data_IF_148077926238
#
_entry.id   IF_148077926238
#
_cell.length_a   1.000
_cell.length_b   1.000
_cell.length_c   1.000
_cell.angle_alpha   90.00
_cell.angle_beta   90.00
_cell.angle_gamma   90.00
#
_symmetry.space_group_name_H-M   'P 1'
#
loop_
_entity.id
_entity.type
_entity.pdbx_description
1 polymer ?
#
# COMPACT_ATOMS: atom_id res chain seq x y z
N UNK A 1 -1.01 5.41 22.06
CA UNK A 1 0.01 4.47 21.14
C UNK A 1 -0.22 2.84 21.87
N UNK A 2 -0.11 1.36 20.94
CA UNK A 2 0.09 0.54 21.35
C UNK A 2 0.44 -0.72 20.19
N UNK A 3 1.72 -0.08 19.81
CA UNK A 3 2.47 -1.59 18.92
C UNK A 3 3.76 -1.82 20.73
N UNK A 4 3.05 -2.91 20.68
CA UNK A 4 2.89 -3.76 22.46
C UNK A 4 4.41 -3.65 22.83
N UNK A 5 4.50 -2.60 23.80
CA UNK A 5 4.16 -1.53 24.12
C UNK A 5 5.27 -0.48 24.97
N UNK A 6 5.94 0.11 23.48
CA UNK A 6 6.51 0.97 23.30
C UNK A 6 6.53 1.62 22.03
N UNK A 7 6.63 2.60 21.40
CA UNK A 7 6.66 3.65 19.99
C UNK A 7 5.20 3.58 19.19
N UNK A 8 5.54 4.15 18.10
CA UNK A 8 4.23 4.61 16.85
C UNK A 8 4.18 3.14 16.43
N UNK A 9 3.19 2.79 15.27
CA UNK A 9 3.12 1.91 15.04
C UNK A 9 4.24 1.76 13.56
N UNK A 10 5.33 1.07 13.36
CA UNK A 10 6.53 1.16 12.81
C UNK A 10 5.72 0.80 11.48
N UNK A 11 5.41 -0.23 10.68
CA UNK A 11 4.32 -0.19 9.35
C UNK A 11 2.97 -0.54 10.11
N UNK A 12 2.20 -0.46 8.51
CA UNK A 12 0.47 -0.39 8.70
C UNK A 12 -0.12 -1.24 7.60
N UNK A 13 -1.33 -1.72 7.51
CA UNK A 13 -1.78 -2.60 6.71
C UNK A 13 -3.13 -2.26 7.12
N UNK A 14 -4.07 -2.06 6.13
CA UNK A 14 -5.65 -1.80 6.11
C UNK A 14 -6.08 -3.36 6.13
N UNK A 15 -6.67 -3.89 6.84
CA UNK A 15 -6.81 -5.11 6.63
C UNK A 15 -8.22 -5.36 6.31
N UNK A 16 -8.96 -6.48 5.91
CA UNK A 16 -9.88 -6.45 4.82
C UNK A 16 -11.69 -6.26 5.58
N UNK A 17 -10.93 -6.20 6.80
CA UNK A 17 -12.48 -5.59 8.34
C UNK A 17 -12.24 -4.54 9.17
N UNK A 18 -11.43 -3.69 8.43
CA UNK A 18 -11.18 -2.13 8.88
C UNK A 18 -10.45 -1.98 10.22
N UNK A 19 -9.93 -2.86 10.29
CA UNK A 19 -8.52 -2.78 11.07
C UNK A 19 -7.20 -2.41 10.63
N UNK A 20 -6.36 -1.75 11.91
CA UNK A 20 -5.08 -1.75 10.95
C UNK A 20 -4.04 -2.41 11.78
N UNK A 21 -3.36 -3.36 11.07
CA UNK A 21 -2.31 -4.60 11.03
C UNK A 21 -1.20 -3.55 11.46
N UNK A 22 0.02 -3.73 13.13
CA UNK A 22 0.71 -3.33 12.40
C UNK A 22 1.87 -4.42 13.21
N UNK A 23 3.07 -4.41 13.68
CA UNK A 23 4.10 -4.93 14.23
C UNK A 23 4.64 -3.78 15.47
N UNK A 24 5.50 -5.07 16.39
CA UNK A 24 6.12 -3.72 17.20
C UNK A 24 7.24 -4.32 17.64
N UNK A 25 8.00 -4.76 18.78
CA UNK A 25 9.36 -5.14 18.95
C UNK A 25 10.00 -6.04 18.25
N UNK A 26 11.35 -6.38 17.28
CA UNK A 26 11.63 -7.15 16.52
C UNK A 26 10.85 -7.43 15.36
N UNK A 27 9.76 -6.62 14.36
CA UNK A 27 8.88 -6.86 14.05
C UNK A 27 8.30 -8.37 13.63
N UNK A 28 8.48 -9.32 14.43
CA UNK A 28 7.52 -10.15 15.07
C UNK A 28 6.19 -10.16 15.78
N UNK A 29 6.27 -8.96 16.75
CA UNK A 29 5.37 -9.11 17.71
C UNK A 29 4.11 -8.23 16.82
N UNK A 30 2.44 -8.96 16.84
CA UNK A 30 1.68 -8.10 15.41
C UNK A 30 0.64 -7.57 16.82
N UNK A 31 0.19 -7.00 16.33
CA UNK A 31 -1.06 -5.91 17.57
C UNK A 31 -2.30 -5.64 16.07
N UNK A 32 -3.76 -5.32 15.96
CA UNK A 32 -4.44 -4.62 15.46
C UNK A 32 -5.21 -3.20 16.12
N UNK A 33 -5.09 -2.51 15.51
CA UNK A 33 -6.23 -0.86 15.90
C UNK A 33 -7.35 -1.61 15.26
N UNK A 34 -8.60 -1.63 15.95
CA UNK A 34 -9.99 -1.84 16.37
C UNK A 34 -10.63 -0.11 16.02
N UNK A 35 -10.71 0.29 15.44
CA UNK A 35 -11.50 1.07 15.45
C UNK A 35 -13.01 1.70 16.43
N UNK A 36 -12.98 2.60 17.37
CA UNK A 36 -14.09 2.72 18.13
C UNK A 36 -15.31 2.35 17.22
N UNK A 37 -16.81 2.50 17.92
CA UNK A 37 -18.10 2.28 17.43
C UNK A 37 -18.49 3.19 16.54
N UNK A 38 -17.96 4.24 16.65
CA UNK A 38 -18.39 5.36 15.55
C UNK A 38 -17.39 5.45 14.25
N UNK A 39 -16.22 4.57 14.31
CA UNK A 39 -15.24 4.34 13.20
C UNK A 39 -13.80 5.10 13.44
N UNK A 40 -13.56 5.88 14.19
CA UNK A 40 -12.88 6.52 15.20
C UNK A 40 -11.77 6.16 15.44
N UNK A 41 -10.28 5.98 14.81
CA UNK A 41 -9.17 5.69 14.96
C UNK A 41 -8.46 5.66 15.99
N UNK A 42 -8.59 7.18 16.18
CA UNK A 42 -8.25 7.80 17.52
C UNK A 42 -8.43 7.11 18.75
N UNK A 43 -9.42 6.82 18.85
CA UNK A 43 -10.35 6.19 20.32
C UNK A 43 -10.30 4.53 19.55
N UNK A 44 -9.98 3.97 19.14
CA UNK A 44 -9.47 2.57 18.69
C UNK A 44 -8.14 1.76 20.03
N UNK A 45 -8.82 0.63 19.63
CA UNK A 45 -8.57 -0.30 20.52
C UNK A 45 -7.14 -0.87 20.28
N UNK A 46 -6.17 -1.36 20.71
CA UNK A 46 -5.01 -1.97 20.23
C UNK A 46 -5.06 -3.48 20.48
N UNK A 47 -5.29 -4.50 19.69
CA UNK A 47 -5.05 -6.24 20.29
C UNK A 47 -4.28 -6.46 19.82
N UNK A 48 -3.21 -7.24 20.55
CA UNK A 48 -2.27 -8.15 20.35
C UNK A 48 -2.76 -9.83 19.63
N UNK A 49 -1.67 -9.85 18.69
CA UNK A 49 -2.13 -11.07 17.88
C UNK A 49 -1.30 -12.31 17.97
N UNK A 50 -1.03 -13.33 17.27
CA UNK A 50 -0.09 -14.24 16.81
C UNK A 50 1.02 -13.93 16.63
N UNK A 51 2.26 -14.19 17.14
CA UNK A 51 3.71 -13.91 16.54
C UNK A 51 4.04 -14.68 15.45
N UNK A 52 4.87 -13.88 14.87
CA UNK A 52 4.86 -14.68 13.21
C UNK A 52 6.42 -15.06 13.16
N UNK A 53 6.73 -16.50 12.29
CA UNK A 53 7.73 -16.77 12.43
C UNK A 53 8.99 -16.42 12.37
N UNK A 54 8.28 -15.17 11.54
CA UNK A 54 10.15 -14.40 11.25
C UNK A 54 9.32 -12.60 11.70
N UNK A 55 10.42 -12.57 11.77
CA UNK A 55 10.30 -10.83 12.58
C UNK A 55 11.54 -10.39 11.18
N UNK A 56 10.69 -9.83 9.98
CA UNK A 56 11.55 -9.03 8.78
C UNK A 56 10.76 -7.66 8.53
N UNK A 57 12.03 -6.80 7.92
CA UNK A 57 11.58 -5.33 7.90
C UNK A 57 11.72 -5.51 6.34
N UNK A 58 11.50 -3.90 5.54
CA UNK A 58 12.08 -3.81 4.16
C UNK A 58 11.76 -5.09 3.71
N UNK A 59 10.64 -5.14 3.55
CA UNK A 59 9.89 -6.78 2.87
C UNK A 59 8.78 -7.04 1.88
N UNK A 60 8.79 -7.87 1.32
CA UNK A 60 7.47 -7.74 0.21
C UNK A 60 6.15 -7.53 1.18
N UNK A 61 5.24 -7.09 1.19
CA UNK A 61 3.72 -7.17 1.76
C UNK A 61 2.93 -7.07 1.03
N UNK A 62 1.70 -7.28 1.26
CA UNK A 62 0.21 -7.07 0.66
C UNK A 62 -0.63 -7.65 0.99
N UNK A 63 -1.96 -7.22 0.95
CA UNK A 63 -3.04 -8.20 1.24
C UNK A 63 -3.74 -8.71 0.38
N UNK A 64 -4.24 -10.16 0.49
CA UNK A 64 -4.52 -11.28 -0.44
C UNK A 64 -6.06 -10.94 -0.80
N UNK A 65 -6.40 -11.29 -1.61
CA UNK A 65 -7.55 -11.98 -1.86
C UNK A 65 -8.56 -12.36 -1.09
N UNK A 66 -8.20 -13.27 -0.06
CA UNK A 66 -9.31 -14.18 0.70
C UNK A 66 -8.75 -13.23 1.98
N UNK A 67 -8.14 -11.93 2.03
CA UNK A 67 -8.05 -11.39 3.48
C UNK A 67 -6.90 -11.83 3.96
N UNK A 68 -6.05 -12.55 3.78
CA UNK A 68 -5.05 -13.27 4.73
C UNK A 68 -3.82 -11.92 4.27
N UNK A 69 -3.10 -11.69 5.32
CA UNK A 69 -1.81 -10.94 5.01
C UNK A 69 -0.57 -11.37 4.51
N UNK A 70 0.27 -11.32 3.40
CA UNK A 70 1.78 -11.87 2.58
C UNK A 70 2.75 -10.81 3.57
N UNK A 71 3.73 -11.40 3.87
CA UNK A 71 4.85 -11.04 3.73
C UNK A 71 6.38 -11.75 3.28
N UNK A 72 7.08 -11.66 2.35
CA UNK A 72 8.10 -11.90 2.18
C UNK A 72 9.46 -11.29 1.87
N UNK A 73 11.07 -12.04 1.81
CA UNK A 73 11.94 -11.51 1.66
C UNK A 73 12.34 -10.39 3.11
N UNK A 74 12.92 -9.45 2.69
CA UNK A 74 13.32 -8.69 4.28
C UNK A 74 14.62 -8.41 3.45
N UNK A 75 15.15 -7.05 3.53
CA UNK A 75 16.89 -6.73 3.63
C UNK A 75 17.24 -7.07 5.18
N UNK A 76 16.34 -7.32 6.16
CA UNK A 76 16.38 -7.18 8.02
C UNK A 76 15.56 -8.63 8.39
N UNK A 77 16.72 -9.55 8.66
CA UNK A 77 15.55 -10.89 9.33
C UNK A 77 16.41 -10.40 11.07
N UNK A 78 15.26 -10.10 11.69
CA UNK A 78 15.63 -10.29 12.98
C UNK A 78 15.21 -11.52 14.12
N UNK A 79 14.12 -11.93 13.70
CA UNK A 79 13.65 -13.26 13.95
C UNK A 79 13.43 -14.40 12.88
N UNK A 80 13.86 -15.71 13.32
CA UNK A 80 13.23 -16.61 12.23
C UNK A 80 13.43 -18.00 12.78
N UNK A 81 12.66 -18.77 12.12
CA UNK A 81 12.20 -20.51 12.97
C UNK A 81 13.37 -21.57 12.85
N UNK A 82 13.22 -22.42 13.55
CA UNK A 82 14.17 -23.86 13.51
C UNK A 82 14.63 -24.16 12.54
N UNK A 83 15.94 -24.18 12.00
CA UNK A 83 16.64 -24.61 10.68
C UNK A 83 16.89 -23.74 9.50
N UNK A 84 16.39 -22.73 10.28
CA UNK A 84 16.75 -21.33 9.11
C UNK A 84 17.39 -20.02 9.85
N UNK A 85 17.96 -19.25 9.27
CA UNK A 85 18.93 -18.06 9.62
C UNK A 85 18.48 -17.04 9.02
N UNK A 86 19.63 -15.94 9.85
CA UNK A 86 18.95 -14.56 9.46
C UNK A 86 19.23 -13.96 7.86
N UNK A 87 20.01 -14.99 7.02
CA UNK A 87 20.40 -14.73 5.69
C UNK A 87 19.27 -15.32 4.72
N UNK A 88 17.84 -15.64 4.98
CA UNK A 88 17.00 -16.66 4.46
C UNK A 88 16.09 -15.39 4.08
N UNK A 89 16.24 -14.70 3.02
CA UNK A 89 15.71 -13.67 2.35
C UNK A 89 14.45 -13.91 1.66
N UNK A 90 13.98 -14.90 1.42
CA UNK A 90 13.31 -15.57 0.77
C UNK A 90 12.14 -16.42 1.71
N UNK A 91 12.04 -16.29 2.55
CA UNK A 91 11.01 -16.75 3.49
C UNK A 91 9.76 -16.08 2.96
N UNK A 92 8.31 -16.77 3.20
CA UNK A 92 6.98 -16.58 2.99
C UNK A 92 6.46 -16.80 4.16
N UNK A 93 5.75 -15.46 4.30
CA UNK A 93 4.55 -16.13 5.62
C UNK A 93 3.32 -15.27 5.10
N UNK A 94 2.31 -15.79 5.93
CA UNK A 94 0.85 -15.66 5.85
C UNK A 94 0.00 -15.59 6.88
N UNK A 95 -0.45 -14.54 6.81
CA UNK A 95 -0.95 -14.35 8.38
C UNK A 95 -2.57 -14.76 8.28
N UNK A 96 -3.44 -15.23 8.75
CA UNK A 96 -4.47 -15.36 8.48
C UNK A 96 -5.66 -14.91 9.76
N UNK A 97 -6.35 -13.52 9.72
CA UNK A 97 -6.84 -12.57 10.31
C UNK A 97 -8.44 -13.35 10.96
N UNK A 98 -8.91 -14.67 10.61
CA UNK A 98 -9.77 -15.08 11.25
C UNK A 98 -9.35 -16.17 11.78
N UNK A 99 -8.34 -16.70 11.76
CA UNK A 99 -7.41 -17.61 12.81
C UNK A 99 -7.08 -16.97 13.50
N UNK A 100 -6.35 -16.12 13.74
CA UNK A 100 -5.30 -15.38 14.17
C UNK A 100 -4.01 -16.32 14.45
N UNK A 101 -3.62 -17.04 13.18
CA UNK A 101 -2.40 -17.74 13.20
C UNK A 101 -2.08 -17.75 11.68
N UNK A 102 -0.19 -17.74 11.84
CA UNK A 102 0.89 -17.58 10.96
C UNK A 102 0.92 -18.86 10.04
N UNK A 103 1.30 -19.26 9.05
CA UNK A 103 1.56 -20.54 7.99
C UNK A 103 2.93 -20.19 7.54
N UNK A 104 3.93 -20.57 7.27
CA UNK A 104 4.84 -20.33 6.49
C UNK A 104 4.41 -21.43 5.28
N UNK A 105 5.00 -20.14 3.65
CA UNK A 105 4.23 -20.49 2.12
C UNK A 105 5.92 -20.90 1.58
N UNK A 106 5.86 -21.49 0.46
CA UNK A 106 6.66 -21.79 -0.68
C UNK A 106 7.99 -20.70 -0.37
N UNK A 107 9.12 -20.64 -0.28
CA UNK A 107 10.05 -19.78 -0.42
C UNK A 107 10.31 -19.60 -1.71
N UNK A 108 10.59 -18.17 -1.90
CA UNK A 108 11.18 -17.59 -3.31
C UNK A 108 11.72 -18.62 -4.22
N UNK A 109 11.68 -18.76 -5.34
CA UNK A 109 12.27 -19.77 -6.85
C UNK A 109 13.63 -19.37 -6.72
N UNK A 110 14.06 -17.93 -6.53
CA UNK A 110 15.46 -17.85 -6.66
C UNK A 110 16.30 -17.29 -5.68
N UNK A 111 16.41 -17.80 -4.19
CA UNK A 111 16.70 -17.56 -3.25
C UNK A 111 16.81 -16.30 -2.40
N UNK A 112 16.59 -15.30 -3.06
CA UNK A 112 16.27 -13.65 -2.40
C UNK A 112 14.94 -12.78 -2.90
N UNK A 113 14.58 -12.55 -2.00
CA UNK A 113 13.15 -11.85 -2.35
C UNK A 113 13.56 -9.99 -1.80
N UNK A 114 14.54 -10.39 -0.34
CA UNK A 114 14.77 -9.09 -0.30
C UNK A 114 13.48 -7.63 0.10
N UNK A 115 14.02 -6.69 -0.21
CA UNK A 115 12.98 -5.13 -0.02
C UNK A 115 12.90 -5.44 -2.00
N UNK A 116 12.59 -6.81 -2.60
CA UNK A 116 12.46 -6.03 -4.20
C UNK A 116 11.02 -5.31 -3.95
N UNK A 117 11.16 -5.04 -5.31
CA UNK A 117 9.88 -4.79 -5.83
C UNK A 117 8.59 -5.49 -5.71
N UNK A 118 7.40 -5.45 -5.93
CA UNK A 118 6.05 -6.71 -5.70
C UNK A 118 5.19 -5.79 -5.99
N UNK A 119 3.94 -6.49 -6.76
CA UNK A 119 2.84 -5.75 -6.95
C UNK A 119 1.78 -7.01 -7.50
N UNK A 120 0.56 -6.58 -6.94
CA UNK A 120 -0.77 -7.60 -7.60
C UNK A 120 -0.66 -7.91 -8.71
N UNK A 121 -1.15 -9.30 -9.37
CA UNK A 121 -2.05 -8.96 -10.68
C UNK A 121 -3.39 -8.63 -10.52
N UNK A 122 -3.97 -8.51 -11.51
CA UNK A 122 -5.44 -8.44 -11.75
C UNK A 122 -6.53 -9.73 -10.71
N UNK A 123 -6.01 -10.87 -11.31
CA UNK A 123 -6.15 -11.95 -10.52
C UNK A 123 -6.15 -12.21 -8.95
N UNK A 124 -5.02 -11.10 -8.59
CA UNK A 124 -4.53 -11.69 -7.38
C UNK A 124 -3.36 -12.10 -6.65
N UNK A 125 -3.25 -12.90 -8.16
CA UNK A 125 -1.28 -13.39 -7.96
C UNK A 125 -0.60 -12.21 -7.52
N UNK A 126 0.70 -11.85 -7.34
CA UNK A 126 1.98 -11.53 -6.79
C UNK A 126 2.88 -11.69 -7.38
N UNK A 127 3.57 -10.56 -8.53
CA UNK A 127 4.65 -10.48 -9.41
C UNK A 127 5.56 -9.69 -8.36
N UNK A 128 7.47 -10.77 -8.70
CA UNK A 128 7.97 -10.10 -7.37
C UNK A 128 9.24 -10.16 -8.15
N UNK A 129 10.30 -9.51 -8.00
CA UNK A 129 11.24 -9.20 -8.49
C UNK A 129 12.00 -10.16 -7.38
N UNK A 130 13.73 -10.73 -8.21
CA UNK A 130 14.48 -10.97 -7.23
C UNK A 130 15.79 -9.98 -7.44
N UNK A 131 16.64 -9.99 -6.25
CA UNK A 131 17.28 -8.60 -6.03
C UNK A 131 18.36 -8.29 -6.83
N UNK A 132 18.66 -9.52 -7.74
CA UNK A 132 20.35 -9.48 -8.82
C UNK A 132 20.30 -9.43 -10.05
N UNK A 133 19.28 -10.30 -10.36
CA UNK A 133 19.14 -11.10 -11.78
C UNK A 133 18.33 -11.07 -12.93
N UNK A 134 18.04 -9.97 -12.35
CA UNK A 134 16.83 -8.81 -13.47
C UNK A 134 15.49 -10.23 -13.05
N UNK A 135 15.16 -11.28 -12.75
CA UNK A 135 14.12 -12.61 -12.57
C UNK A 135 12.86 -12.06 -12.36
N UNK A 136 11.86 -12.31 -12.72
CA UNK A 136 10.60 -12.45 -12.16
C UNK A 136 10.12 -13.65 -11.94
N UNK A 137 9.31 -13.11 -10.59
CA UNK A 137 8.38 -14.59 -10.09
C UNK A 137 7.12 -14.55 -9.91
N UNK A 138 5.88 -15.15 -9.63
CA UNK A 138 4.58 -15.03 -9.80
C UNK A 138 4.16 -16.17 -8.68
N UNK A 139 3.98 -15.41 -7.40
CA UNK A 139 3.40 -16.55 -6.36
C UNK A 139 2.00 -16.53 -6.34
N UNK A 140 1.17 -17.51 -6.58
CA UNK A 140 -0.10 -17.72 -6.48
C UNK A 140 -0.36 -18.51 -4.83
N UNK A 141 -1.49 -17.30 -4.46
CA UNK A 141 -1.86 -17.46 -2.84
C UNK A 141 -2.79 -18.43 -2.28
N UNK A 142 -3.47 -18.84 -3.87
CA UNK A 142 -4.31 -19.89 -3.57
C UNK A 142 -3.97 -21.76 -3.62
N UNK A 143 -2.70 -21.89 -4.41
CA UNK A 143 -1.94 -23.17 -3.91
C UNK A 143 -0.45 -22.98 -3.63
N UNK A 144 -0.29 -21.23 -2.72
CA UNK A 144 0.93 -21.58 -2.34
C UNK A 144 2.38 -21.75 -2.90
N UNK A 145 1.88 -20.95 -4.13
CA UNK A 145 2.96 -21.49 -5.15
C UNK A 145 3.54 -20.68 -6.00
N UNK A 146 4.81 -20.62 -6.26
CA UNK A 146 6.07 -19.91 -7.29
C UNK A 146 5.64 -20.56 -8.74
N UNK A 147 5.79 -20.10 -9.99
CA UNK A 147 6.08 -20.15 -11.16
C UNK A 147 7.01 -19.14 -11.43
N UNK A 148 7.88 -19.20 -12.12
CA UNK A 148 8.81 -18.59 -12.83
C UNK A 148 7.81 -17.32 -13.74
N UNK A 149 8.09 -16.23 -13.96
CA UNK A 149 7.67 -15.04 -14.36
C UNK A 149 8.89 -14.84 -16.24
N UNK A 150 8.53 -13.70 -16.75
CA UNK A 150 10.00 -13.38 -17.42
C UNK A 150 10.83 -12.49 -17.01
N UNK A 151 12.07 -12.35 -17.52
CA UNK A 151 12.94 -11.24 -17.05
C UNK A 151 12.66 -9.91 -17.41
N UNK A 152 13.15 -9.12 -16.86
CA UNK A 152 12.96 -7.72 -16.79
C UNK A 152 14.52 -7.63 -17.96
N UNK A 153 14.30 -5.90 -18.78
CA UNK A 153 15.28 -6.00 -19.32
C UNK A 153 16.54 -5.20 -18.21
N UNK A 154 16.83 -5.17 -17.22
CA UNK A 154 17.77 -5.24 -16.41
C UNK A 154 16.87 -5.07 -14.73
N UNK A 155 18.04 -5.21 -13.70
CA UNK A 155 17.97 -5.45 -12.42
C UNK A 155 17.60 -4.24 -11.88
N UNK A 156 17.04 -4.03 -10.67
CA UNK A 156 16.81 -3.17 -10.05
C UNK A 156 16.64 -4.10 -8.57
N UNK A 157 17.10 -3.77 -7.43
CA UNK A 157 16.80 -3.97 -6.52
C UNK A 157 16.13 -3.62 -5.97
N UNK A 158 16.11 -2.04 -5.37
CA UNK A 158 15.31 -1.31 -4.95
C UNK A 158 14.34 -0.76 -5.86
N UNK A 159 12.91 -0.51 -6.46
CA UNK A 159 11.94 0.01 -6.90
C UNK A 159 10.70 -0.12 -6.46
N UNK A 160 9.60 1.29 -7.08
CA UNK A 160 8.87 0.85 -6.83
C UNK A 160 7.71 0.43 -7.92
N UNK A 161 6.48 -0.35 -7.52
CA UNK A 161 5.81 -1.04 -8.41
C UNK A 161 4.67 -0.78 -8.85
N UNK A 162 3.76 0.09 -9.19
CA UNK A 162 2.72 0.40 -9.40
C UNK A 162 1.38 -0.43 -10.55
N UNK A 163 0.08 -0.97 -10.17
CA UNK A 163 -0.47 -1.98 -10.76
C UNK A 163 -1.04 -0.73 -11.38
N UNK A 164 -1.73 -0.80 -12.96
CA UNK A 164 -2.61 0.26 -13.89
C UNK A 164 -3.88 -0.17 -13.96
N UNK A 165 -4.70 0.68 -14.08
CA UNK A 165 -6.09 0.30 -14.49
C UNK A 165 -6.36 -0.33 -16.08
N UNK A 166 -5.26 -0.34 -16.64
CA UNK A 166 -4.55 -1.68 -17.95
C UNK A 166 -4.73 -2.94 -17.55
N UNK A 167 -4.82 -3.37 -16.13
CA UNK A 167 -3.87 -4.57 -15.78
C UNK A 167 -2.62 -4.53 -15.76
N UNK A 168 -1.18 -3.73 -16.64
CA UNK A 168 0.26 -3.75 -16.57
C UNK A 168 0.63 -3.18 -14.99
N UNK A 169 1.77 -3.29 -14.77
CA UNK A 169 2.49 -3.13 -14.00
C UNK A 169 3.37 -2.05 -14.18
N UNK A 170 3.98 -0.67 -14.06
CA UNK A 170 4.77 0.16 -14.10
C UNK A 170 6.10 -0.35 -12.67
N UNK A 171 6.84 -0.41 -13.27
CA UNK A 171 8.39 -0.79 -11.98
C UNK A 171 8.99 0.75 -12.55
N UNK A 172 9.38 1.51 -11.01
CA UNK A 172 10.52 3.12 -11.50
C UNK A 172 11.41 2.49 -10.51
N UNK A 173 12.88 3.11 -10.67
CA UNK A 173 13.74 2.94 -9.86
C UNK A 173 15.01 4.46 -10.49
N UNK A 174 15.93 4.43 -9.57
CA UNK A 174 16.60 5.21 -10.15
C UNK A 174 17.75 5.10 -11.58
N UNK A 175 17.72 3.54 -11.49
CA UNK A 175 18.16 2.77 -12.72
C UNK A 175 17.03 2.65 -14.10
N UNK A 176 16.20 3.26 -13.91
CA UNK A 176 15.01 3.01 -15.38
C UNK A 176 13.65 2.96 -14.72
N UNK A 177 13.25 2.81 -16.03
CA UNK A 177 11.78 2.31 -15.38
C UNK A 177 11.09 0.67 -16.50
N UNK A 178 10.43 0.46 -16.30
CA UNK A 178 9.75 -0.72 -17.17
C UNK A 178 8.10 -1.22 -16.43
N UNK A 179 7.83 -1.55 -17.71
CA UNK A 179 6.06 -1.79 -17.59
C UNK A 179 6.07 -3.35 -18.17
N UNK A 180 5.33 -4.25 -16.94
CA UNK A 180 5.15 -5.09 -17.22
C UNK A 180 3.63 -5.36 -17.81
N UNK A 181 3.69 -6.48 -18.90
CA UNK A 181 2.38 -6.66 -19.29
C UNK A 181 1.90 -8.01 -19.28
N UNK A 182 1.44 -8.43 -18.13
CA UNK A 182 0.80 -9.70 -18.15
C UNK A 182 -0.27 -10.62 -18.81
N UNK A 183 -0.76 -9.79 -20.23
CA UNK A 183 -1.75 -10.56 -21.01
C UNK A 183 -0.20 -11.34 -22.00
N UNK A 184 0.75 -10.45 -22.67
CA UNK A 184 2.04 -10.99 -23.16
C UNK A 184 2.99 -11.56 -22.22
N UNK A 185 2.86 -11.37 -21.32
CA UNK A 185 3.55 -12.24 -20.15
C UNK A 185 5.23 -11.46 -20.78
N UNK A 186 5.36 -9.95 -21.05
CA UNK A 186 6.78 -9.76 -21.53
C UNK A 186 6.76 -8.21 -20.65
N UNK A 187 8.11 -7.92 -20.25
CA UNK A 187 8.64 -6.19 -19.82
C UNK A 187 9.11 -5.79 -20.70
N UNK A 188 8.25 -4.44 -20.95
CA UNK A 188 8.56 -3.52 -22.05
C UNK A 188 9.94 -2.26 -21.69
N UNK A 189 10.69 -2.15 -21.97
CA UNK A 189 11.86 -0.62 -21.60
C UNK A 189 10.69 0.40 -22.04
N UNK A 190 10.52 1.56 -20.78
CA UNK A 190 10.09 2.66 -21.14
C UNK A 190 10.92 4.22 -21.16
N UNK A 191 10.31 5.25 -21.58
CA UNK A 191 10.82 6.50 -21.51
C UNK A 191 12.07 6.43 -20.28
N UNK A 192 13.39 6.65 -20.29
CA UNK A 192 14.25 7.07 -19.43
C UNK A 192 13.79 8.47 -18.43
N UNK A 193 14.38 8.22 -17.34
CA UNK A 193 13.75 9.46 -16.61
C UNK A 193 14.61 10.09 -16.62
N UNK A 194 14.48 12.00 -16.40
CA UNK A 194 15.29 12.62 -16.29
C UNK A 194 16.53 12.07 -15.62
N UNK A 195 17.86 12.72 -15.61
CA UNK A 195 18.89 12.63 -15.34
C UNK A 195 19.23 13.43 -13.86
N UNK A 196 18.50 14.56 -13.45
CA UNK A 196 18.17 14.66 -12.36
C UNK A 196 17.76 14.15 -11.23
N UNK A 197 16.62 12.78 -11.58
CA UNK A 197 16.17 11.74 -10.84
C UNK A 197 17.41 10.15 -11.10
N UNK A 198 17.43 10.37 -12.40
CA UNK A 198 18.00 8.87 -12.80
C UNK A 198 20.07 8.97 -12.95
N UNK A 199 20.00 9.51 -11.05
CA UNK A 199 21.31 9.41 -10.72
C UNK A 199 22.36 7.91 -10.45
N UNK A 200 21.55 7.31 -10.36
CA UNK A 200 22.24 5.76 -9.43
C UNK A 200 22.92 5.82 -8.50
N UNK A 201 22.61 6.78 -7.86
CA UNK A 201 23.35 6.77 -6.33
C UNK A 201 22.14 7.06 -5.06
N UNK A 202 21.19 6.87 -4.88
CA UNK A 202 20.07 6.68 -4.14
C UNK A 202 18.83 6.23 -4.51
N UNK A 203 17.95 5.32 -3.50
CA UNK A 203 16.68 4.39 -3.84
C UNK A 203 15.57 5.30 -4.03
N UNK A 204 14.42 4.70 -4.89
CA UNK A 204 13.14 5.17 -4.72
C UNK A 204 12.38 5.33 -3.50
N UNK A 205 12.09 6.23 -3.33
CA UNK A 205 11.58 6.29 -2.00
C UNK A 205 9.76 6.41 -1.85
N UNK A 206 9.22 6.87 -3.07
CA UNK A 206 7.80 6.44 -3.64
C UNK A 206 7.29 6.33 -4.97
N UNK A 207 6.76 5.66 -5.48
CA UNK A 207 6.15 5.67 -6.40
C UNK A 207 4.52 5.50 -6.33
N UNK A 208 3.54 6.67 -6.91
CA UNK A 208 2.21 6.92 -6.44
C UNK A 208 1.58 7.05 -7.68
N UNK A 209 1.15 5.92 -7.96
CA UNK A 209 -0.23 6.26 -8.88
C UNK A 209 -1.49 7.31 -8.34
N UNK A 210 -1.69 8.62 -9.26
CA UNK A 210 -2.42 9.55 -8.77
C UNK A 210 -3.76 9.44 -9.90
N UNK A 211 -4.85 10.04 -9.53
CA UNK A 211 -6.32 10.51 -9.95
C UNK A 211 -6.14 10.56 -11.61
N UNK A 212 -5.12 10.95 -11.94
CA UNK A 212 -5.14 11.44 -13.32
C UNK A 212 -4.57 11.03 -14.32
N UNK A 213 -4.24 9.61 -14.02
CA UNK A 213 -3.24 8.44 -14.37
C UNK A 213 -1.95 8.80 -14.33
N UNK A 214 -1.48 9.76 -14.16
CA UNK A 214 0.45 10.20 -14.33
C UNK A 214 0.67 9.42 -12.82
N UNK A 215 2.25 9.07 -12.68
CA UNK A 215 2.69 8.59 -11.53
C UNK A 215 4.19 9.88 -11.23
N UNK A 216 3.75 10.41 -9.96
CA UNK A 216 5.09 10.96 -9.07
C UNK A 216 5.67 9.73 -8.92
N UNK A 217 7.17 9.89 -9.28
CA UNK A 217 8.47 9.49 -8.51
C UNK A 217 8.80 10.17 -7.75
N UNK A 218 9.58 9.81 -6.48
CA UNK A 218 10.84 10.87 -5.76
C UNK A 218 11.59 9.76 -5.47
N UNK A 219 13.12 10.41 -5.27
CA UNK A 219 14.18 9.87 -4.78
C UNK A 219 15.39 11.26 -4.79
N UNK A 220 15.89 10.87 -3.22
CA UNK A 220 16.65 12.20 -2.71
C UNK A 220 16.32 13.55 -3.22
N UNK A 221 16.44 14.21 -3.23
CA UNK A 221 15.78 15.96 -3.43
C UNK A 221 15.22 16.16 -4.58
N UNK A 222 15.04 15.26 -5.59
CA UNK A 222 14.19 15.50 -6.80
C UNK A 222 12.97 14.55 -7.34
N UNK A 223 12.09 14.81 -7.52
CA UNK A 223 10.84 14.63 -7.94
C UNK A 223 10.61 14.57 -9.55
N UNK A 224 9.72 13.52 -9.96
CA UNK A 224 9.34 13.28 -11.49
C UNK A 224 8.01 13.11 -11.36
N UNK A 225 7.57 13.02 -12.88
CA UNK A 225 6.17 12.72 -13.30
C UNK A 225 5.93 11.67 -14.30
N UNK A 226 5.77 10.50 -14.47
CA UNK A 226 5.94 9.85 -15.12
C UNK A 226 4.37 10.07 -16.04
N UNK A 227 3.82 9.72 -17.04
CA UNK A 227 2.77 9.77 -18.11
C UNK A 227 3.27 8.36 -18.80
N UNK A 228 2.40 7.58 -18.31
CA UNK A 228 2.07 5.83 -19.02
C UNK A 228 1.62 6.16 -20.22
N UNK A 229 2.38 5.31 -21.08
CA UNK A 229 1.72 5.68 -22.50
C UNK A 229 0.39 4.89 -22.63
N UNK A 230 -0.33 4.70 -24.13
CA UNK A 230 -1.76 4.46 -23.93
C UNK A 230 -1.72 2.66 -23.82
N UNK A 231 -0.66 2.21 -24.35
CA UNK A 231 0.12 0.32 -23.99
C UNK A 231 1.21 0.03 -23.87
N UNK A 232 1.25 -0.80 -23.16
CA UNK A 232 2.10 -1.10 -22.26
C UNK A 232 3.40 -1.62 -23.07
N UNK A 233 3.20 -1.45 -24.17
CA UNK A 233 4.85 -1.40 -25.39
C UNK A 233 5.06 0.64 -25.74
N UNK A 234 4.15 1.25 -25.45
CA UNK A 234 4.34 2.58 -25.70
C UNK A 234 5.08 3.16 -24.74
N UNK A 235 6.44 3.88 -24.74
CA UNK A 235 7.32 4.13 -23.51
C UNK A 235 7.04 5.78 -22.85
N UNK A 236 5.97 6.09 -22.66
CA UNK A 236 5.29 6.95 -22.11
C UNK A 236 5.99 8.24 -22.15
N UNK A 237 5.75 9.68 -21.23
CA UNK A 237 7.09 10.59 -21.60
C UNK A 237 6.63 10.76 -19.76
N UNK A 238 8.00 11.82 -19.66
CA UNK A 238 8.30 12.13 -18.37
C UNK A 238 8.74 13.73 -18.23
N UNK A 239 8.19 14.10 -17.05
CA UNK A 239 8.16 15.75 -16.84
C UNK A 239 9.40 16.26 -15.53
N UNK A 240 10.11 17.21 -15.56
CA UNK A 240 10.69 17.17 -14.03
C UNK A 240 9.15 17.80 -13.15
N UNK A 241 9.39 17.16 -11.49
CA UNK A 241 8.56 17.60 -10.84
C UNK A 241 9.05 18.78 -10.34
N UNK A 242 7.97 19.19 -9.33
CA UNK A 242 8.45 20.35 -8.33
C UNK A 242 9.31 20.06 -7.69
N UNK A 243 10.00 21.42 -6.45
CA UNK A 243 11.35 21.07 -6.25
C UNK A 243 10.42 20.49 -4.58
N UNK A 244 11.30 19.69 -3.69
CA UNK A 244 10.60 18.84 -2.59
C UNK A 244 11.12 20.35 -1.77
N UNK A 245 10.55 20.91 -1.02
CA UNK A 245 10.25 22.31 -0.17
C UNK A 245 11.46 22.49 1.12
N UNK A 246 12.08 23.00 1.12
CA UNK A 246 13.18 23.65 1.85
C UNK A 246 14.49 22.79 2.01
N UNK A 247 14.65 21.78 0.61
CA UNK A 247 15.83 20.96 0.12
C UNK A 247 15.86 19.84 0.66
N UNK A 248 14.89 19.23 1.71
CA UNK A 248 15.05 18.02 2.01
C UNK A 248 15.20 16.85 1.17
N UNK A 249 15.48 16.17 1.85
CA UNK A 249 15.55 14.39 0.86
C UNK A 249 14.38 13.71 1.31
N UNK A 250 13.67 12.89 0.33
CA UNK A 250 12.85 12.07 0.49
C UNK A 250 14.12 10.25 0.02
N UNK A 251 14.30 9.58 1.28
CA UNK A 251 15.14 8.88 1.09
C UNK A 251 14.80 7.75 2.06
N UNK A 252 14.11 6.64 1.71
CA UNK A 252 13.07 5.79 2.49
C UNK A 252 11.98 6.69 3.36
N UNK A 253 11.44 7.34 3.05
CA UNK A 253 10.08 7.61 3.72
C UNK A 253 8.89 7.24 2.72
N UNK A 254 7.85 7.77 3.38
CA UNK A 254 6.61 7.28 2.95
C UNK A 254 5.40 7.99 2.63
N UNK A 255 4.72 7.61 1.19
CA UNK A 255 3.95 8.43 1.15
C UNK A 255 2.45 7.72 1.12
N UNK A 256 0.95 8.97 1.06
CA UNK A 256 -0.15 8.30 0.19
C UNK A 256 -0.37 8.87 -0.48
N UNK A 257 -1.55 8.40 -1.45
CA UNK A 257 -2.18 9.27 -2.01
C UNK A 257 -4.01 9.73 -1.70
N UNK A 258 -4.18 10.85 -1.91
CA UNK A 258 -5.20 11.15 -0.21
C UNK A 258 -6.40 11.50 -1.17
N UNK A 259 -7.49 11.17 -0.40
CA UNK A 259 -9.47 11.14 -1.45
C UNK A 259 -9.15 12.54 -2.00
N UNK A 260 -8.50 13.43 -1.34
CA UNK A 260 -8.89 15.29 -2.31
C UNK A 260 -8.10 15.28 -3.80
N UNK A 261 -7.32 14.01 -4.12
CA UNK A 261 -6.75 13.80 -5.07
C UNK A 261 -5.08 14.36 -5.22
N UNK A 262 -4.28 14.73 -3.62
CA UNK A 262 -3.21 15.13 -3.25
C UNK A 262 -2.27 13.77 -3.10
N UNK A 263 -1.23 13.65 -2.44
CA UNK A 263 -0.17 12.97 -2.55
C UNK A 263 0.10 13.65 -0.75
N UNK A 264 0.03 12.89 0.38
CA UNK A 264 0.49 13.19 1.09
C UNK A 264 2.20 12.62 1.34
N UNK A 265 2.92 13.04 1.99
CA UNK A 265 4.66 12.47 2.23
C UNK A 265 5.39 12.96 3.20
N UNK A 266 6.16 11.72 3.90
CA UNK A 266 7.36 12.76 4.55
C UNK A 266 8.19 13.08 3.77
N UNK A 267 9.52 13.89 4.37
CA UNK A 267 10.90 14.01 3.63
C UNK A 267 11.56 14.21 5.16
N UNK A 268 13.11 13.84 5.02
CA UNK A 268 13.79 13.69 6.27
C UNK A 268 15.06 14.87 6.11
N UNK A 269 15.58 15.12 7.52
CA UNK A 269 16.39 15.78 7.74
C UNK A 269 17.82 15.76 7.08
N UNK A 270 18.73 14.25 7.11
CA UNK A 270 19.60 13.98 6.25
C UNK A 270 19.25 12.36 6.07
N UNK A 271 19.85 11.95 4.99
CA UNK A 271 20.09 11.16 4.35
C UNK A 271 21.34 10.40 5.42
N UNK A 272 21.09 8.92 5.83
CA UNK A 272 21.87 8.25 6.42
C UNK A 272 23.20 7.55 5.32
N UNK A 273 22.32 7.15 4.39
CA UNK A 273 23.41 6.62 3.01
C UNK A 273 24.06 7.91 2.44
N UNK A 274 23.74 8.62 2.38
CA UNK A 274 24.61 9.93 1.60
C UNK A 274 25.27 11.29 2.49
N UNK A 275 24.58 11.02 3.37
CA UNK A 275 25.41 11.74 4.54
C UNK A 275 24.72 13.35 4.47
N UNK A 276 23.57 13.84 3.13
CA UNK A 276 23.55 14.58 2.70
C UNK A 276 22.02 15.24 3.89
N UNK A 277 22.23 16.55 3.88
CA UNK A 277 20.71 17.13 5.38
C UNK A 277 21.05 18.40 4.04
N UNK A 278 19.29 18.76 4.65
CA UNK A 278 18.38 19.67 4.02
C UNK A 278 17.51 20.12 5.07
N UNK A 279 17.01 19.82 5.74
CA UNK A 279 16.08 19.98 6.79
C UNK A 279 16.52 20.65 8.28
N UNK A 280 16.22 21.54 8.50
CA UNK A 280 16.58 22.43 10.21
C UNK A 280 16.33 21.45 11.22
N UNK A 281 14.99 21.03 11.13
CA UNK A 281 13.87 20.12 11.98
C UNK A 281 13.17 19.02 11.76
N UNK A 282 13.47 17.99 12.01
CA UNK A 282 12.83 16.77 11.86
C UNK A 282 12.26 16.40 10.46
N UNK A 283 11.60 15.00 10.87
CA UNK A 283 11.07 14.71 9.11
C UNK A 283 9.90 16.12 9.63
N UNK A 284 9.60 16.24 7.52
CA UNK A 284 8.93 17.48 7.33
C UNK A 284 7.10 16.36 6.94
N UNK A 285 6.33 17.20 6.58
CA UNK A 285 5.04 16.45 6.29
C UNK A 285 4.05 17.06 4.98
N UNK A 286 4.98 16.96 3.84
CA UNK A 286 4.45 17.48 2.57
C UNK A 286 3.25 17.35 1.90
N UNK A 287 2.76 17.81 1.12
CA UNK A 287 1.25 17.33 0.78
C UNK A 287 1.83 17.75 -1.33
N UNK A 288 2.02 17.09 -2.60
CA UNK A 288 2.39 17.38 -3.56
C UNK A 288 0.79 17.35 -4.36
N UNK A 289 0.28 18.57 -4.73
CA UNK A 289 -0.48 18.79 -5.48
C UNK A 289 -0.61 18.79 -6.48
N UNK A 290 -1.22 17.31 -7.56
CA UNK A 290 -0.93 17.08 -8.84
C UNK A 290 -1.79 18.66 -9.97
N UNK A 291 -3.39 18.67 -9.67
CA UNK A 291 -3.52 19.81 -10.36
C UNK A 291 -2.63 21.47 -10.55
N UNK A 292 -1.99 21.95 -9.33
CA UNK A 292 -1.00 22.90 -10.08
C UNK A 292 0.21 22.87 -10.03
N UNK A 293 0.95 21.29 -9.99
CA UNK A 293 1.84 21.06 -9.39
C UNK A 293 3.34 21.53 -9.17
N UNK A 294 2.65 21.60 -7.81
CA UNK A 294 3.40 22.17 -6.32
C UNK A 294 3.78 21.11 -5.05
N UNK A 295 4.56 21.34 -4.58
CA UNK A 295 4.56 20.89 -3.03
C UNK A 295 4.24 22.21 -1.99
N UNK A 296 4.34 21.42 -0.82
CA UNK A 296 3.86 22.47 0.27
C UNK A 296 4.07 21.36 1.55
N UNK A 297 4.73 22.24 2.41
CA UNK A 297 5.20 21.23 3.48
C UNK A 297 3.42 22.07 4.60
N UNK A 298 3.18 21.01 5.45
CA UNK A 298 1.97 20.81 5.81
C UNK A 298 2.28 21.61 7.54
N UNK A 299 1.32 22.11 8.39
CA UNK A 299 1.63 21.67 10.06
C UNK A 299 1.41 20.13 10.33
N UNK A 300 2.61 20.55 10.90
CA UNK A 300 2.96 18.49 11.90
C UNK A 300 2.31 18.51 13.38
N UNK A 301 2.05 17.51 13.84
CA UNK A 301 1.77 17.42 15.09
C UNK A 301 3.27 17.54 15.72
N UNK A 302 4.18 17.57 16.13
CA UNK A 302 5.57 17.97 16.77
C UNK A 302 5.98 16.46 17.41
N UNK A 303 6.98 15.67 16.28
CA UNK A 303 7.67 14.63 16.57
C UNK A 303 9.42 14.82 16.80
N UNK A 304 9.72 15.00 18.18
CA UNK A 304 11.25 16.09 18.13
C UNK A 304 12.46 15.15 17.24
N UNK A 305 11.83 13.55 17.35
CA UNK A 305 13.20 12.21 16.80
C UNK A 305 13.83 12.35 15.09
N UNK A 306 12.39 12.95 14.54
CA UNK A 306 12.75 12.88 12.96
C UNK A 306 12.74 11.73 12.69
N UNK A 307 11.81 11.16 12.95
CA UNK A 307 11.65 9.44 12.47
C UNK A 307 10.52 10.09 11.14
N UNK A 308 10.67 8.67 10.48
CA UNK A 308 10.19 8.59 9.12
C UNK A 308 8.98 8.48 9.70
N UNK A 309 7.79 8.58 8.75
CA UNK A 309 6.42 8.71 8.83
C UNK A 309 5.59 8.21 8.17
N UNK A 310 5.39 6.80 8.54
CA UNK A 310 4.23 5.48 8.10
C UNK A 310 2.87 6.56 7.79
N UNK A 311 2.23 6.69 6.47
CA UNK A 311 1.05 7.06 6.23
C UNK A 311 0.00 5.55 6.00
N UNK A 312 -1.31 5.64 6.29
CA UNK A 312 -1.95 4.62 5.58
C UNK A 312 -3.27 5.03 5.92
N UNK A 313 -4.63 5.30 4.23
CA UNK A 313 -5.57 5.79 4.45
C UNK A 313 -6.68 5.11 5.10
N UNK A 314 -7.79 5.55 5.96
CA UNK A 314 -8.92 5.10 6.54
C UNK A 314 -10.04 4.77 5.59
N UNK A 315 -10.93 4.20 5.94
CA UNK A 315 -12.17 3.86 5.14
C UNK A 315 -12.61 5.27 5.46
N UNK A 316 -12.86 6.00 6.26
CA UNK A 316 -13.62 7.14 6.71
C UNK A 316 -13.09 8.46 6.09
N UNK A 317 -11.57 8.60 5.47
CA UNK A 317 -11.31 9.33 4.34
C UNK A 317 -10.09 10.28 4.77
N UNK A 318 -9.69 9.55 6.55
CA UNK A 318 -8.63 10.59 6.97
C UNK A 318 -7.18 9.84 6.59
N UNK A 319 -5.74 9.94 7.42
CA UNK A 319 -4.76 9.39 7.01
C UNK A 319 -4.43 9.23 8.50
N UNK A 320 -3.93 8.21 8.77
CA UNK A 320 -3.28 7.28 9.99
C UNK A 320 -1.99 8.27 9.63
N UNK A 321 -0.98 8.07 10.46
CA UNK A 321 0.13 8.31 10.68
C UNK A 321 0.77 8.04 11.72
N UNK A 322 1.88 7.36 11.65
CA UNK A 322 2.78 6.70 12.69
C UNK A 322 3.83 7.06 12.39
N UNK A 323 4.72 7.61 13.83
CA UNK A 323 6.09 8.00 13.97
C UNK A 323 7.04 8.13 15.08
N UNK A 324 8.11 7.54 15.48
CA UNK A 324 8.63 7.38 15.80
C UNK A 324 7.63 7.30 17.99
N UNK A 325 7.08 7.91 18.43
CA UNK A 325 6.88 7.63 19.61
C UNK A 325 5.12 8.26 19.49
N UNK A 326 4.58 8.50 18.59
CA UNK A 326 3.33 8.87 18.13
C UNK A 326 2.28 8.18 17.06
N UNK A 327 1.01 8.33 17.14
CA UNK A 327 0.17 7.84 16.27
C UNK A 327 -0.36 9.08 16.04
N UNK A 328 -1.12 9.84 15.17
CA UNK A 328 -1.93 10.44 14.95
C UNK A 328 -2.87 10.69 13.62
N UNK A 329 -3.89 11.18 13.77
CA UNK A 329 -4.88 11.09 12.18
C UNK A 329 -4.81 12.70 11.56
N UNK A 330 -4.44 12.34 10.11
CA UNK A 330 -4.11 13.70 9.25
C UNK A 330 -5.99 13.81 8.94
N UNK A 331 -6.24 14.94 8.36
CA UNK A 331 -7.74 15.13 7.40
C UNK A 331 -7.69 16.06 6.40
N UNK A 332 -7.54 15.16 5.51
CA UNK A 332 -7.20 15.86 4.25
C UNK A 332 -7.96 17.07 3.93
N UNK A 333 -7.56 18.16 3.99
CA UNK A 333 -8.68 19.18 3.56
C UNK A 333 -9.26 19.66 1.80
N UNK A 334 -10.63 19.01 1.75
CA UNK A 334 -11.33 19.41 0.86
C UNK A 334 -11.91 17.94 0.58
N UNK A 335 -12.40 17.72 -0.39
CA UNK A 335 -13.44 16.03 -0.44
C UNK A 335 -12.93 15.19 -1.90
N UNK A 336 -12.92 14.39 -2.01
CA UNK A 336 -13.13 13.43 -3.12
C UNK A 336 -13.85 13.81 -4.31
N UNK A 337 -13.65 13.98 -5.84
CA UNK A 337 -14.70 14.26 -6.91
C UNK A 337 -15.68 12.80 -6.71
N UNK A 338 -16.55 12.85 -7.32
CA UNK A 338 -18.07 11.92 -6.97
C UNK A 338 -17.39 11.24 -8.42
N UNK A 339 -16.92 11.24 -9.40
CA UNK A 339 -16.09 10.43 -10.14
C UNK A 339 -14.75 9.56 -9.72
N UNK A 340 -14.54 10.06 -9.00
CA UNK A 340 -13.38 8.97 -8.34
C UNK A 340 -14.09 7.74 -7.00
N UNK A 341 -15.43 8.03 -6.25
CA UNK A 341 -16.07 7.11 -5.59
C UNK A 341 -16.43 5.78 -6.20
N UNK A 342 -16.15 4.35 -5.21
CA UNK A 342 -16.76 3.54 -5.21
C UNK A 342 -17.91 3.51 -5.47
N UNK A 343 -18.93 2.84 -6.76
CA UNK A 343 -20.72 2.63 -6.49
C UNK A 343 -20.59 1.10 -6.32
N UNK A 344 -22.28 0.78 -5.58
CA UNK A 344 -22.51 -0.35 -5.34
C UNK A 344 -23.88 -0.39 -6.22
N UNK A 345 -24.26 -1.31 -7.13
CA UNK A 345 -25.20 -1.58 -7.85
C UNK A 345 -26.13 -2.28 -7.09
N UNK A 346 -25.51 -3.59 -6.46
CA UNK A 346 -26.10 -4.32 -6.02
C UNK A 346 -25.45 -5.61 -5.07
N UNK A 347 -26.50 -5.78 -3.93
CA UNK A 347 -25.76 -6.82 -2.94
C UNK A 347 -26.86 -7.89 -2.77
N UNK A 348 -26.35 -9.31 -2.96
CA UNK A 348 -27.33 -10.53 -2.84
C UNK A 348 -26.67 -11.21 -2.01
N UNK A 349 -27.54 -12.24 -2.46
CA UNK A 349 -27.34 -13.48 -1.02
C UNK A 349 -27.57 -13.20 0.49
N UNK A 350 -27.10 -14.19 1.25
CA UNK A 350 -27.69 -14.52 2.87
C UNK A 350 -26.45 -15.17 3.52
N UNK A 351 -26.15 -14.65 4.62
CA UNK A 351 -24.67 -14.57 5.15
C UNK A 351 -23.50 -14.54 4.84
N UNK A 352 -23.14 -14.89 3.50
CA UNK A 352 -21.72 -14.35 2.87
C UNK A 352 -22.61 -13.39 1.74
N UNK A 353 -22.43 -12.14 1.49
CA UNK A 353 -23.27 -11.36 0.39
C UNK A 353 -22.57 -10.76 -0.24
N UNK A 354 -22.73 -10.83 -1.94
CA UNK A 354 -22.25 -11.05 -2.71
C UNK A 354 -22.56 -9.33 -3.13
N UNK A 355 -21.65 -8.20 -3.88
CA UNK A 355 -21.58 -7.33 -3.57
C UNK A 355 -21.20 -6.87 -4.73
N UNK A 356 -22.16 -6.26 -5.85
CA UNK A 356 -21.37 -5.44 -7.00
C UNK A 356 -21.60 -4.14 -7.45
N UNK A 357 -20.51 -4.10 -8.12
CA UNK A 357 -20.37 -2.43 -8.19
C UNK A 357 -19.12 -1.44 -9.33
N UNK A 358 -19.05 -0.87 -9.26
CA UNK A 358 -17.60 0.20 -9.49
C UNK A 358 -16.69 0.46 -8.73
N UNK A 359 -15.23 0.59 -9.25
CA UNK A 359 -14.33 1.22 -8.71
C UNK A 359 -13.93 0.54 -6.87
N UNK A 360 -14.52 -0.46 -7.05
CA UNK A 360 -14.33 -1.18 -5.63
C UNK A 360 -13.09 -0.96 -5.42
N UNK A 361 -11.88 -1.19 -5.83
CA UNK A 361 -10.48 -1.21 -5.72
C UNK A 361 -9.52 0.33 -5.88
N UNK A 362 -10.92 1.20 -6.18
CA UNK A 362 -9.91 2.72 -5.89
C UNK A 362 -9.06 2.97 -7.43
N UNK A 363 -8.67 4.25 -7.42
CA UNK A 363 -8.31 4.87 -8.82
C UNK A 363 -6.79 5.14 -8.82
N UNK A 364 -6.07 5.03 -7.45
CA UNK A 364 -4.55 5.09 -7.19
C UNK A 364 -3.99 3.81 -6.59
N UNK A 365 -3.20 4.17 -6.62
CA UNK A 365 -1.92 2.99 -6.14
C UNK A 365 -0.80 3.51 -5.77
N UNK A 366 -0.10 3.06 -4.43
CA UNK A 366 1.75 3.17 -4.32
C UNK A 366 2.57 2.06 -4.11
N UNK A 367 3.62 2.32 -4.75
CA UNK A 367 4.52 1.24 -4.59
C UNK A 367 5.97 1.96 -4.13
N UNK A 368 6.56 1.00 -3.44
CA UNK A 368 7.73 1.77 -2.45
C UNK A 368 7.89 0.04 -2.41
N UNK A 369 9.54 0.42 -1.81
CA UNK A 369 10.50 -0.47 -1.64
C UNK A 369 10.74 -1.14 0.10
N UNK A 370 10.92 -0.58 0.74
CA UNK A 370 10.66 -1.68 2.01
C UNK A 370 9.03 -1.73 2.93
N UNK A 371 8.13 -1.00 1.97
CA UNK A 371 6.52 -0.84 3.01
C UNK A 371 5.95 -0.80 1.68
N UNK A 372 5.13 -2.06 1.72
CA UNK A 372 4.35 -1.90 0.14
C UNK A 372 2.85 -1.69 0.75
N UNK A 373 1.87 -0.74 0.54
CA UNK A 373 0.49 -0.83 0.95
C UNK A 373 -0.29 -0.28 0.27
N UNK A 374 -0.97 -0.77 -1.45
CA UNK A 374 -1.29 -0.33 -2.21
C UNK A 374 -2.69 -0.22 -2.28
N UNK A 375 -3.42 -1.14 -0.80
CA UNK A 375 -4.56 -0.75 -0.37
C UNK A 375 -5.47 -0.89 -1.83
N UNK A 376 -5.55 -1.24 -2.67
CA UNK A 376 -6.40 -1.52 -4.35
C UNK A 376 -7.69 -2.71 -3.74
N UNK A 377 -8.40 -2.89 -2.64
CA UNK A 377 -9.59 -4.08 -2.47
C UNK A 377 -10.58 -3.14 -1.52
N UNK A 378 -12.09 -3.55 -1.91
CA UNK A 378 -12.98 -2.54 -1.01
C UNK A 378 -12.91 -3.01 0.45
N UNK A 379 -13.28 -2.11 1.26
CA UNK A 379 -13.17 -2.27 2.80
C UNK A 379 -14.93 -2.43 2.68
N UNK A 380 -15.91 -2.79 3.10
CA UNK A 380 -17.50 -2.52 3.49
C UNK A 380 -17.47 -2.21 5.02
N UNK A 381 -18.59 -1.21 4.64
CA UNK A 381 -19.01 -0.89 6.72
C UNK A 381 -20.14 -0.82 6.47
N UNK A 382 -20.67 -0.46 6.95
CA UNK A 382 -22.85 -0.39 7.78
C UNK A 382 -22.83 0.65 8.79
N UNK A 383 -23.66 1.89 8.27
CA UNK A 383 -24.38 2.76 9.89
C UNK A 383 -25.42 2.63 10.12
N UNK A 384 -26.01 2.32 11.32
CA UNK A 384 -26.92 2.71 11.68
C UNK A 384 -27.98 4.12 11.99
N UNK A 385 -28.92 3.60 11.89
CA UNK A 385 -29.81 5.34 12.52
C UNK A 385 -28.59 6.24 13.53
N UNK A 386 -28.05 5.84 14.38
CA UNK A 386 -27.40 6.35 15.12
C UNK A 386 -26.01 6.66 15.09
N UNK A 387 -25.76 6.28 13.85
CA UNK A 387 -24.25 6.56 13.53
C UNK A 387 -23.21 5.42 13.68
N UNK A 388 -23.64 4.59 14.60
CA UNK A 388 -22.42 3.41 14.93
C UNK A 388 -22.33 2.83 13.28
N UNK A 389 -20.48 2.48 13.71
CA UNK A 389 -20.35 1.76 12.35
C UNK A 389 -19.63 0.31 12.58
N UNK A 390 -19.92 -0.35 11.53
CA UNK A 390 -19.92 -2.16 11.46
C UNK A 390 -19.01 -2.28 10.62
N UNK A 391 -17.95 -2.55 10.21
CA UNK A 391 -16.98 -3.60 9.44
C UNK A 391 -17.33 -4.81 8.99
N UNK A 392 -17.56 -5.16 8.03
CA UNK A 392 -18.01 -6.28 7.50
C UNK A 392 -16.31 -6.87 6.62
N UNK A 393 -16.17 -7.80 7.16
CA UNK A 393 -15.02 -8.55 6.62
C UNK A 393 -15.35 -8.31 4.76
N UNK A 394 -14.66 -8.22 4.17
CA UNK A 394 -14.55 -8.21 2.73
C UNK A 394 -13.14 -9.77 2.04
N UNK A 395 -13.98 -10.11 1.17
CA UNK A 395 -12.97 -11.35 0.40
C UNK A 395 -13.67 -11.58 -1.31
N UNK A 396 -12.64 -12.78 -1.75
CA UNK A 396 -13.19 -12.96 -2.89
C UNK A 396 -12.98 -11.49 -4.35
N UNK A 397 -11.68 -10.64 -4.03
CA UNK A 397 -11.86 -9.87 -4.99
C UNK A 397 -12.09 -9.93 -6.62
N UNK A 398 -12.81 -9.51 -7.39
CA UNK A 398 -12.41 -9.47 -8.61
C UNK A 398 -11.46 -9.06 -9.32
N UNK A 399 -10.89 -7.90 -8.47
CA UNK A 399 -9.34 -7.46 -8.58
C UNK A 399 -8.92 -6.70 -7.70
N UNK A 400 -7.66 -6.78 -7.72
CA UNK A 400 -6.33 -6.92 -6.66
C UNK A 400 -5.32 -5.28 -7.25
N UNK A 401 -6.05 -4.87 -8.24
CA UNK A 401 -5.07 -3.87 -8.78
C UNK A 401 -6.00 -2.51 -9.11
N UNK A 402 -5.73 -1.52 -9.73
CA UNK A 402 -6.07 0.02 -9.58
C UNK A 402 -7.36 -0.22 -10.58
N UNK A 403 -8.74 0.21 -10.22
CA UNK A 403 -9.77 0.02 -11.03
C UNK A 403 -9.50 0.98 -12.86
N UNK A 404 -9.95 0.35 -13.66
CA UNK A 404 -10.43 0.66 -14.64
C UNK A 404 -11.39 1.89 -14.43
N UNK A 405 -11.96 2.83 -14.62
CA UNK A 405 -12.79 3.12 -14.46
C UNK A 405 -14.31 3.01 -14.88
N UNK A 406 -15.36 2.62 -14.43
CA UNK A 406 -16.78 1.79 -15.29
C UNK A 406 -16.85 1.14 -15.47
N UNK A 407 -15.35 -0.25 -15.02
CA UNK A 407 -15.42 -1.26 -14.48
C UNK A 407 -16.13 -2.16 -14.02
N UNK A 408 -17.00 -3.06 -14.04
CA UNK A 408 -17.98 -4.14 -13.04
C UNK A 408 -16.45 -4.55 -12.40
N UNK A 409 -16.80 -4.56 -11.10
CA UNK A 409 -15.99 -5.37 -9.97
C UNK A 409 -17.18 -5.68 -9.05
N UNK A 410 -16.43 -7.35 -8.35
CA UNK A 410 -17.17 -7.48 -7.53
C UNK A 410 -16.10 -7.97 -6.16
N UNK A 411 -17.01 -8.07 -4.77
CA UNK A 411 -16.11 -8.88 -3.36
C UNK A 411 -17.62 -9.38 -3.21
N UNK A 412 -17.00 -10.27 -2.12
CA UNK A 412 -17.68 -11.11 -1.22
C UNK A 412 -17.63 -10.59 0.41
N UNK A 413 -18.81 -10.30 1.24
CA UNK A 413 -18.68 -9.97 2.25
C UNK A 413 -19.12 -10.30 3.52
N UNK A 414 -18.64 -10.93 4.94
CA UNK A 414 -19.34 -11.40 6.02
C UNK A 414 -20.01 -10.20 6.65
N UNK A 415 -21.05 -10.47 7.47
CA UNK A 415 -21.34 -9.17 8.70
C UNK A 415 -20.74 -9.47 10.22
N UNK A 416 -20.67 -9.08 10.82
CA UNK A 416 -20.10 -9.25 12.22
C UNK A 416 -21.41 -10.20 13.06
N UNK A 417 -20.87 -11.40 13.47
CA UNK A 417 -21.67 -12.12 14.16
C UNK A 417 -22.65 -11.35 15.44
N UNK A 418 -22.42 -10.15 15.79
CA UNK A 418 -23.12 -10.00 16.58
C UNK A 418 -23.91 -8.63 16.02
N UNK A 419 -24.24 -8.47 14.95
CA UNK A 419 -24.63 -7.47 14.00
C UNK A 419 -26.50 -7.64 13.60
N UNK A 420 -27.13 -7.42 14.37
CA UNK A 420 -28.39 -7.04 14.63
C UNK A 420 -29.28 -7.33 13.66
N UNK A 421 -30.32 -7.96 13.32
CA UNK A 421 -31.09 -8.03 12.18
C UNK A 421 -31.85 -6.72 11.84
N UNK A 422 -31.64 -5.73 10.91
CA UNK A 422 -31.69 -4.55 11.13
C UNK A 422 -31.76 -4.07 9.59
N UNK A 423 -31.99 -2.51 9.05
CA UNK A 423 -31.98 -1.73 8.16
C UNK A 423 -30.48 -1.03 8.73
N UNK A 424 -29.67 -0.58 7.60
CA UNK A 424 -28.85 -0.09 7.66
C UNK A 424 -28.19 0.74 6.37
N UNK A 425 -27.57 1.54 6.49
CA UNK A 425 -26.91 2.30 5.05
C UNK A 425 -25.35 1.79 5.11
N UNK A 426 -24.91 1.08 3.96
CA UNK A 426 -24.05 0.37 3.28
C UNK A 426 -23.17 1.35 2.82
N UNK A 427 -21.95 1.08 2.57
CA UNK A 427 -20.44 1.90 1.82
C UNK A 427 -19.33 1.41 2.05
N UNK A 428 -19.17 1.14 0.31
CA UNK A 428 -17.78 0.84 0.19
C UNK A 428 -16.24 1.92 0.15
N UNK A 429 -15.00 1.44 0.69
CA UNK A 429 -14.09 2.46 1.00
C UNK A 429 -13.32 2.35 -0.29
N UNK A 430 -11.93 2.19 -0.82
CA UNK A 430 -11.02 2.01 -1.34
C UNK A 430 -10.08 2.99 -1.43
N UNK A 431 -8.82 3.03 -1.20
CA UNK A 431 -7.71 3.98 -1.15
C UNK A 431 -8.60 5.32 0.03
N UNK A 432 -9.03 5.14 0.61
CA UNK A 432 -9.60 6.29 1.87
C UNK A 432 -10.73 6.65 0.83
N UNK A 433 -11.38 6.66 -0.11
CA UNK A 433 -12.34 6.61 -0.80
C UNK A 433 -14.06 6.22 -0.53
N UNK A 434 -14.55 6.69 0.20
CA UNK A 434 -15.97 5.99 0.24
C UNK A 434 -16.96 6.23 -0.78
N UNK A 435 -18.02 5.46 -1.20
CA UNK A 435 -18.90 5.29 -1.57
C UNK A 435 -20.00 6.41 -1.55
N UNK A 436 -20.74 6.36 -2.24
CA UNK A 436 -22.34 7.19 -1.80
C UNK A 436 -23.38 5.72 -0.86
N UNK A 437 -24.08 6.30 0.06
CA UNK A 437 -24.70 5.51 1.14
C UNK A 437 -26.06 4.01 -0.07
N UNK A 438 -25.46 2.70 0.04
CA UNK A 438 -26.61 1.81 -0.97
C UNK A 438 -27.27 1.25 0.60
N UNK A 439 -28.54 1.79 0.81
CA UNK A 439 -29.83 0.96 1.54
C UNK A 439 -29.40 -0.72 1.70
N UNK A 440 -29.34 -1.22 2.43
CA UNK A 440 -29.28 -2.35 3.36
C UNK A 440 -29.54 -3.58 4.38
N UNK A 441 -30.62 -4.14 4.43
CA UNK A 441 -31.66 -5.21 4.58
C UNK A 441 -30.94 -6.36 5.04
N UNK A 442 -30.96 -7.16 6.05
CA UNK A 442 -30.76 -8.08 5.80
C UNK A 442 -31.08 -8.98 7.18
#
# INVERSE_FOLDING_TARGET
MNPYNGGAGTFMWLMTDGSILSNGSDLHQWVKLVPDQFGDYTKGTWVQLATSPYGVGAAQEQILPDGRFYQAGGEYVYQWPSGSSSNDHNGVQLYNPVTNTWTLGQSGLYGNLWDTGTAHLKDGRIVASDQRSARTQIFNPSTNSWTAGPNRPASAAEDGWVPLPDGSIVSISNGGAYRYDPAANAWYTVARPPSSYASGSTDTSTVTLMYDGRILAMGHNTSVIYTPGAKPSDPGSWAQGPAIPQGSFVDDVYATPEGNGKVIYDSVRCSWLTNECGSASGALINEFDPATNTMATISQPNDSRGAPVNFINLPNGQVLAAAGSRNWVYTPVGSPKAAWRPTVTSVTGSGTYHLTGTQLSGLVSLGEDDYQNPQNYPIVYLKDSAGHVYFARTANFSSMITSKPGETQTTDFTLPSSLAHGSYTLYVSACGVSSAGYAFTY
#
